data_IF_467626640447
#
_entry.id   IF_467626640447
#
_cell.length_a   1.000
_cell.length_b   1.000
_cell.length_c   1.000
_cell.angle_alpha   90.00
_cell.angle_beta   90.00
_cell.angle_gamma   90.00
#
_symmetry.space_group_name_H-M   'P 1'
#
loop_
_entity.id
_entity.type
_entity.pdbx_description
1 polymer ?
#
# COMPACT_ATOMS: atom_id res chain seq x y z
N UNK A 1 42.12 -13.60 27.64
CA UNK A 1 40.57 -13.82 26.85
C UNK A 1 40.19 -12.75 26.23
N UNK A 2 40.48 -12.27 24.49
CA UNK A 2 39.94 -11.50 23.71
C UNK A 2 38.72 -11.34 23.89
N UNK A 3 37.66 -10.50 23.85
CA UNK A 3 36.38 -10.07 23.90
C UNK A 3 35.91 -10.05 22.08
N UNK A 4 35.79 -10.92 21.49
CA UNK A 4 34.97 -10.97 20.06
C UNK A 4 34.09 -9.83 20.04
N UNK A 5 34.54 -8.85 19.58
CA UNK A 5 33.61 -7.74 18.97
C UNK A 5 32.76 -8.49 17.79
N UNK A 6 31.07 -8.78 18.78
CA UNK A 6 30.42 -9.06 17.99
C UNK A 6 30.12 -7.97 17.44
N UNK A 7 30.15 -7.78 15.56
CA UNK A 7 29.87 -7.33 14.80
C UNK A 7 28.37 -7.55 14.81
N UNK A 8 27.97 -6.26 14.62
CA UNK A 8 26.19 -6.29 13.82
C UNK A 8 26.31 -6.67 12.60
N UNK A 9 25.36 -7.37 12.39
CA UNK A 9 25.14 -8.19 11.53
C UNK A 9 24.57 -7.08 10.39
N UNK A 10 25.03 -6.39 9.63
CA UNK A 10 25.03 -5.56 8.31
C UNK A 10 23.63 -5.99 7.62
N UNK A 11 22.16 -5.75 8.07
CA UNK A 11 20.93 -6.06 7.17
C UNK A 11 20.67 -5.10 6.47
N UNK A 12 21.66 -4.50 5.23
CA UNK A 12 21.15 -3.75 4.54
C UNK A 12 21.39 -4.54 2.43
N UNK A 13 20.91 -4.25 1.63
CA UNK A 13 20.54 -4.36 0.44
C UNK A 13 22.07 -5.33 0.11
N UNK A 14 22.46 -6.55 0.62
CA UNK A 14 23.33 -7.69 0.42
C UNK A 14 23.62 -7.39 -1.62
N UNK A 15 24.98 -7.23 -2.35
CA UNK A 15 24.85 -7.84 -3.59
C UNK A 15 24.20 -8.78 -4.20
N UNK A 16 23.50 -8.51 -4.85
CA UNK A 16 22.85 -9.91 -5.26
C UNK A 16 21.58 -9.90 -5.29
N UNK A 17 20.99 -9.09 -4.00
CA UNK A 17 19.33 -9.12 -3.67
C UNK A 17 18.91 -7.63 -3.62
N UNK A 18 17.61 -7.35 -3.87
CA UNK A 18 17.37 -5.53 -3.24
C UNK A 18 15.88 -6.05 -2.36
N UNK A 19 15.54 -4.86 -1.98
CA UNK A 19 14.40 -5.07 -0.72
C UNK A 19 12.89 -4.31 -1.86
N UNK A 20 11.98 -4.57 -1.37
CA UNK A 20 10.84 -4.23 -2.01
C UNK A 20 9.55 -3.94 -0.83
N UNK A 21 9.39 -2.91 -0.18
CA UNK A 21 8.29 -2.63 0.37
C UNK A 21 7.05 -2.76 -0.28
N UNK A 22 6.20 -2.97 1.08
CA UNK A 22 4.93 -3.65 0.38
C UNK A 22 4.05 -2.38 1.10
N UNK A 23 3.34 -1.35 0.88
CA UNK A 23 2.13 -0.78 1.47
C UNK A 23 0.95 -1.25 1.45
N UNK A 24 0.31 -1.27 2.58
CA UNK A 24 -1.13 -1.71 2.09
C UNK A 24 -2.16 -0.26 2.57
N UNK A 25 -3.49 -0.43 2.31
CA UNK A 25 -4.48 0.33 2.61
C UNK A 25 -4.11 1.59 3.65
N UNK A 26 -4.43 3.14 3.34
CA UNK A 26 -4.07 3.88 3.66
C UNK A 26 -5.09 4.99 4.17
N UNK A 27 -6.54 4.94 2.87
CA UNK A 27 -7.53 5.84 3.08
C UNK A 27 -7.39 7.53 3.86
N UNK A 28 -6.42 7.75 3.26
CA UNK A 28 -6.29 9.17 2.99
C UNK A 28 -7.01 10.02 3.02
N UNK A 29 -9.03 10.78 3.81
CA UNK A 29 -7.54 10.99 5.44
C UNK A 29 -7.81 10.24 6.61
N UNK A 30 -8.49 9.39 6.49
CA UNK A 30 -8.26 8.28 7.48
C UNK A 30 -7.62 7.25 8.03
N UNK A 31 -6.35 7.61 7.24
CA UNK A 31 -5.12 6.95 7.91
C UNK A 31 -4.96 7.19 9.34
N UNK A 32 -4.00 5.88 9.67
CA UNK A 32 -3.75 6.36 11.12
C UNK A 32 -2.28 6.77 11.29
N UNK A 33 -1.71 8.23 11.79
CA UNK A 33 -0.89 8.93 12.10
C UNK A 33 0.07 8.25 12.44
N UNK A 34 -0.19 7.77 13.74
CA UNK A 34 1.38 6.58 14.69
C UNK A 34 1.36 5.41 13.26
N UNK A 35 0.89 4.85 12.83
CA UNK A 35 0.97 3.38 11.66
C UNK A 35 1.72 3.88 10.45
N UNK A 36 1.34 5.32 9.90
CA UNK A 36 1.80 6.46 9.12
C UNK A 36 3.52 6.55 9.71
N UNK A 37 3.19 7.37 10.29
CA UNK A 37 4.38 7.97 10.59
C UNK A 37 5.77 6.69 11.05
N UNK A 38 5.13 5.61 11.47
CA UNK A 38 6.33 4.54 12.03
C UNK A 38 6.25 3.93 10.67
N UNK A 39 5.87 3.85 9.80
CA UNK A 39 6.30 3.44 7.86
C UNK A 39 7.28 4.15 7.38
N UNK A 40 6.70 5.48 7.49
CA UNK A 40 7.69 6.49 6.74
C UNK A 40 9.33 6.31 7.59
N UNK A 41 9.42 6.39 8.86
CA UNK A 41 11.04 5.87 9.41
C UNK A 41 11.34 4.86 9.15
N UNK A 42 10.60 3.71 8.52
CA UNK A 42 11.53 2.49 8.37
C UNK A 42 11.66 2.50 7.27
N UNK A 43 10.62 2.96 6.41
CA UNK A 43 11.12 3.51 4.89
C UNK A 43 12.67 4.46 4.51
N UNK A 44 12.48 5.30 5.54
CA UNK A 44 14.46 6.32 5.22
C UNK A 44 15.22 5.22 5.85
N UNK A 45 14.83 4.67 6.78
CA UNK A 45 16.33 3.70 7.36
C UNK A 45 16.24 2.23 6.69
N UNK A 46 14.91 1.52 6.02
CA UNK A 46 15.69 0.63 5.45
C UNK A 46 15.84 1.03 3.59
N UNK A 47 15.18 2.15 2.94
CA UNK A 47 15.59 2.36 1.66
C UNK A 47 15.29 1.24 0.49
N UNK A 48 14.33 0.96 0.40
CA UNK A 48 14.20 0.02 -0.47
C UNK A 48 14.13 -0.06 -1.50
N UNK A 49 14.67 -0.73 -2.97
CA UNK A 49 14.86 -0.17 -4.06
C UNK A 49 13.47 0.08 -4.66
N UNK A 50 12.29 -0.52 -4.25
CA UNK A 50 10.83 -0.24 -4.58
C UNK A 50 10.01 -0.66 -3.66
N UNK A 51 8.87 0.62 -4.22
CA UNK A 51 7.89 0.93 -2.77
C UNK A 51 6.97 0.48 -3.94
N UNK A 52 5.69 -0.98 -3.28
CA UNK A 52 4.70 -1.01 -4.08
C UNK A 52 3.61 -0.49 -3.02
N UNK A 53 2.63 0.12 -3.84
CA UNK A 53 1.41 0.17 -2.89
C UNK A 53 -0.04 -0.88 -3.74
N UNK A 54 -0.46 -0.97 -2.36
CA UNK A 54 -1.31 -2.40 -3.17
C UNK A 54 -2.54 -1.39 -3.36
N UNK A 55 -3.08 0.30 -3.28
CA UNK A 55 -4.46 0.76 -3.41
C UNK A 55 -4.84 0.92 -2.08
N UNK A 56 -6.37 1.71 -2.51
CA UNK A 56 -6.88 2.74 -1.14
C UNK A 56 -5.99 3.39 -0.40
N UNK A 57 -5.09 4.35 -0.85
CA UNK A 57 -4.66 5.04 -0.38
C UNK A 57 -5.24 6.26 -0.74
N UNK A 58 -6.57 6.78 -1.25
CA UNK A 58 -7.33 7.61 -1.71
C UNK A 58 -8.26 7.35 -0.98
N UNK A 59 -8.82 7.59 0.11
CA UNK A 59 -10.65 7.43 0.69
C UNK A 59 -11.53 7.51 -0.85
N UNK A 60 -11.31 8.57 -1.69
CA UNK A 60 -12.36 9.02 -2.65
C UNK A 60 -13.79 8.67 -2.24
N UNK A 61 -13.95 9.06 -0.86
CA UNK A 61 -15.54 9.85 -0.22
C UNK A 61 -16.20 10.67 -0.81
N UNK A 62 -15.58 12.15 -1.64
CA UNK A 62 -16.30 12.62 -2.61
C UNK A 62 -16.87 12.18 -4.28
N UNK A 63 -16.47 11.00 -4.24
CA UNK A 63 -16.66 10.34 -5.62
C UNK A 63 -17.96 8.86 -5.05
N UNK A 64 -17.70 8.47 -3.60
CA UNK A 64 -18.81 7.51 -3.07
C UNK A 64 -20.08 8.11 -3.59
N UNK A 65 -20.94 6.91 -3.96
CA UNK A 65 -22.50 6.92 -3.86
C UNK A 65 -23.36 7.02 -2.74
N UNK A 66 -23.12 7.13 -1.91
CA UNK A 66 -23.40 7.30 -0.04
C UNK A 66 -22.67 8.43 0.12
N UNK A 67 -22.28 9.85 -0.41
CA UNK A 67 -21.31 10.56 0.48
C UNK A 67 -21.55 11.12 2.18
N UNK A 68 -21.04 11.16 2.73
CA UNK A 68 -21.36 12.34 3.64
C UNK A 68 -21.59 13.40 3.65
N UNK A 69 -20.46 14.21 3.03
CA UNK A 69 -21.14 15.18 2.65
C UNK A 69 -21.82 15.89 1.44
N UNK A 70 -22.99 17.09 1.67
CA UNK A 70 -23.61 17.09 0.73
C UNK A 70 -23.44 18.24 -0.01
N UNK A 71 -22.14 18.86 -0.05
CA UNK A 71 -22.12 19.84 -0.85
C UNK A 71 -21.29 19.52 -2.21
N UNK A 72 -21.17 19.71 -3.35
CA UNK A 72 -20.61 19.58 -4.48
C UNK A 72 -19.21 20.35 -4.54
N UNK A 73 -18.92 21.45 -3.66
CA UNK A 73 -17.56 22.28 -3.83
C UNK A 73 -16.91 21.28 -2.35
N UNK A 74 -17.66 21.48 -1.25
CA UNK A 74 -17.49 20.82 0.09
C UNK A 74 -17.07 19.44 -0.06
N UNK A 75 -16.74 18.80 -0.74
CA UNK A 75 -16.61 17.39 -1.50
C UNK A 75 -15.48 18.03 -2.61
N UNK A 76 -15.38 18.70 -3.54
CA UNK A 76 -14.32 18.90 -4.22
C UNK A 76 -13.52 19.04 -3.56
N UNK A 77 -13.30 20.14 -2.46
CA UNK A 77 -12.14 20.56 -1.43
C UNK A 77 -11.58 19.20 -0.68
N UNK A 78 -12.35 18.30 -0.28
CA UNK A 78 -11.87 17.62 0.39
C UNK A 78 -11.32 16.38 -0.36
N UNK A 79 -11.72 16.52 -1.72
CA UNK A 79 -10.77 15.06 -2.35
C UNK A 79 -10.04 16.11 -2.77
N UNK A 80 -9.53 17.58 -3.01
CA UNK A 80 -8.19 17.63 -3.95
C UNK A 80 -6.96 18.35 -2.44
N UNK A 81 -7.95 19.05 -1.71
CA UNK A 81 -7.24 19.61 -0.97
C UNK A 81 -6.61 18.44 0.65
N UNK A 82 -7.81 17.44 1.06
CA UNK A 82 -7.85 17.10 2.02
C UNK A 82 -7.69 15.32 1.37
N UNK A 83 -7.01 14.84 0.59
CA UNK A 83 -7.04 13.48 0.00
C UNK A 83 -5.57 13.78 -1.12
N UNK A 84 -6.29 13.96 -2.22
CA UNK A 84 -5.09 14.27 -3.04
C UNK A 84 -3.75 14.99 -2.68
N UNK A 85 -3.67 16.06 -2.35
CA UNK A 85 -2.49 17.02 -1.95
C UNK A 85 -1.48 16.17 -0.89
N UNK A 86 -2.31 15.89 0.58
CA UNK A 86 -1.54 14.88 1.37
C UNK A 86 -0.38 13.75 0.84
N UNK A 87 -1.46 12.71 -0.47
CA UNK A 87 -0.73 11.82 -0.85
C UNK A 87 0.13 12.28 -1.76
N UNK A 88 0.23 13.28 -2.56
CA UNK A 88 1.24 13.85 -3.36
C UNK A 88 2.45 14.09 -2.49
N UNK A 89 2.71 14.62 -1.16
CA UNK A 89 3.81 15.16 -0.60
C UNK A 89 3.88 13.68 -0.34
N UNK A 90 3.63 13.09 0.37
CA UNK A 90 3.89 11.49 1.66
C UNK A 90 4.50 10.95 0.01
N UNK A 91 3.91 10.62 -1.33
CA UNK A 91 4.52 10.16 -2.52
C UNK A 91 6.14 10.86 -2.86
N UNK A 92 5.98 11.90 -2.80
CA UNK A 92 7.18 13.03 -2.90
C UNK A 92 8.12 12.44 -1.58
N UNK A 93 7.73 12.28 -0.33
CA UNK A 93 8.86 11.70 0.99
C UNK A 93 9.64 10.16 0.31
N UNK A 94 8.43 9.04 0.14
CA UNK A 94 8.69 8.09 -0.05
C UNK A 94 10.32 7.98 -1.78
N UNK A 95 9.75 9.14 -2.32
CA UNK A 95 10.99 8.77 -3.65
C UNK A 95 12.11 9.65 -2.96
N UNK A 96 12.40 10.29 -1.78
CA UNK A 96 13.81 10.55 -1.28
C UNK A 96 14.77 9.15 -1.18
N UNK A 97 13.85 7.90 -0.85
CA UNK A 97 14.87 6.79 -0.49
C UNK A 97 14.06 5.72 -1.64
N UNK A 98 13.33 5.73 -2.41
CA UNK A 98 13.29 4.68 -3.23
C UNK A 98 13.63 4.55 -4.91
N UNK A 99 14.12 3.94 -5.67
CA UNK A 99 14.17 4.12 -7.13
C UNK A 99 12.76 4.32 -7.92
N UNK A 100 11.87 3.47 -7.35
CA UNK A 100 10.77 2.63 -8.56
C UNK A 100 9.26 3.09 -7.53
N UNK A 101 8.06 3.82 -7.57
CA UNK A 101 6.94 3.32 -6.91
C UNK A 101 6.40 2.80 -7.75
N UNK A 102 5.29 1.66 -7.33
CA UNK A 102 4.50 1.05 -8.23
C UNK A 102 2.88 1.04 -7.27
N UNK A 103 2.42 1.74 -7.84
CA UNK A 103 0.87 2.42 -7.57
C UNK A 103 -0.42 1.56 -8.10
N UNK A 104 -0.75 0.13 -6.90
CA UNK A 104 -1.78 -0.28 -7.96
C UNK A 104 -3.12 0.03 -7.78
N UNK A 105 -3.88 0.44 -8.38
CA UNK A 105 -5.27 0.72 -8.21
C UNK A 105 -5.92 -0.10 -7.16
N UNK A 106 -6.51 0.93 -6.11
CA UNK A 106 -7.90 0.31 -5.11
C UNK A 106 -9.15 0.20 -5.77
N UNK A 107 -10.18 -0.41 -4.78
CA UNK A 107 -11.46 0.36 -5.14
C UNK A 107 -12.17 1.51 -5.43
N UNK A 108 -11.01 2.12 -3.94
CA UNK A 108 -12.02 3.14 -3.41
C UNK A 108 -11.59 4.10 -4.79
N UNK A 109 -10.35 4.23 -5.24
CA UNK A 109 -9.54 5.35 -6.50
C UNK A 109 -10.74 4.97 -7.77
N UNK A 110 -10.86 3.73 -8.05
CA UNK A 110 -11.83 3.02 -8.70
C UNK A 110 -13.49 3.85 -8.63
N UNK A 111 -13.75 4.28 -7.87
CA UNK A 111 -15.39 5.15 -7.74
C UNK A 111 -15.34 6.57 -8.50
N UNK A 112 -13.89 7.24 -8.55
CA UNK A 112 -13.62 8.45 -9.71
C UNK A 112 -13.59 8.04 -11.25
N UNK A 113 -13.02 7.19 -11.85
CA UNK A 113 -12.95 6.19 -13.19
C UNK A 113 -14.83 5.24 -13.06
N UNK A 114 -15.23 5.13 -12.17
CA UNK A 114 -16.80 4.84 -12.36
C UNK A 114 -17.97 5.80 -12.28
N UNK A 115 -17.81 7.09 -11.94
CA UNK A 115 -18.70 8.06 -11.69
C UNK A 115 -18.30 8.75 -12.77
N UNK A 116 -17.38 8.74 -13.91
CA UNK A 116 -16.99 9.50 -15.09
C UNK A 116 -16.93 9.00 -16.04
N UNK A 117 -17.26 6.92 -16.26
CA UNK A 117 -17.72 6.92 -17.45
C UNK A 117 -19.26 6.73 -17.57
N UNK A 118 -20.28 7.42 -16.41
CA UNK A 118 -21.43 7.59 -16.79
C UNK A 118 -21.35 9.39 -16.86
N UNK A 119 -20.80 10.19 -17.09
CA UNK A 119 -20.39 11.37 -17.69
C UNK A 119 -20.75 11.35 -19.47
N UNK A 120 -21.55 12.20 -20.24
CA UNK A 120 -21.63 12.57 -21.12
C UNK A 120 -20.63 13.83 -22.04
N UNK A 121 -20.33 13.84 -23.29
CA UNK A 121 -19.95 14.81 -23.77
C UNK A 121 -18.33 15.90 -22.92
N UNK A 122 -18.58 17.12 -23.03
CA UNK A 122 -17.95 17.69 -22.27
C UNK A 122 -16.87 17.59 -21.04
N UNK A 123 -17.81 16.53 -20.39
CA UNK A 123 -17.73 16.02 -18.96
C UNK A 123 -16.74 14.80 -19.17
N UNK A 124 -16.32 14.13 -20.21
CA UNK A 124 -15.32 13.03 -20.01
C UNK A 124 -13.84 13.48 -20.70
N UNK A 125 -13.75 15.09 -21.37
CA UNK A 125 -12.79 15.99 -21.44
C UNK A 125 -11.98 16.36 -20.14
N UNK A 126 -12.84 16.63 -19.09
CA UNK A 126 -12.94 17.11 -17.76
C UNK A 126 -12.29 15.75 -16.44
N UNK A 127 -13.21 14.59 -17.10
CA UNK A 127 -12.57 13.52 -16.52
C UNK A 127 -11.35 12.70 -16.66
N UNK A 128 -10.36 13.05 -17.39
CA UNK A 128 -8.77 12.78 -17.40
C UNK A 128 -8.46 13.79 -16.51
N UNK A 129 -8.78 14.63 -16.38
CA UNK A 129 -8.00 15.97 -15.10
C UNK A 129 -8.30 15.16 -13.75
N UNK A 130 -9.50 14.21 -13.47
CA UNK A 130 -9.18 14.23 -12.26
C UNK A 130 -9.10 12.56 -12.20
N UNK A 131 -8.21 12.21 -12.70
CA UNK A 131 -8.09 10.81 -12.60
C UNK A 131 -6.99 10.74 -11.78
N UNK A 132 -7.23 9.54 -10.67
CA UNK A 132 -6.07 9.37 -9.73
C UNK A 132 -4.57 8.98 -10.00
N UNK A 133 -4.87 8.12 -11.46
CA UNK A 133 -3.92 8.12 -11.83
C UNK A 133 -2.51 9.55 -12.53
N UNK A 134 -3.36 10.30 -13.02
CA UNK A 134 -3.39 11.63 -13.53
C UNK A 134 -2.72 12.19 -12.48
N UNK A 135 -3.34 12.54 -11.70
CA UNK A 135 -2.86 13.40 -9.95
C UNK A 135 -2.13 12.99 -9.43
N UNK A 136 -1.60 11.48 -9.33
CA UNK A 136 -0.60 11.43 -8.82
C UNK A 136 0.43 11.24 -9.53
N UNK A 137 0.16 10.84 -10.70
CA UNK A 137 2.11 10.49 -11.80
C UNK A 137 2.34 11.91 -11.50
N UNK A 138 1.63 13.17 -12.15
CA UNK A 138 1.71 14.50 -12.18
C UNK A 138 3.14 14.91 -11.49
N UNK A 139 4.50 15.60 -12.13
CA UNK A 139 5.30 15.54 -11.38
C UNK A 139 6.02 14.77 -10.39
N UNK A 140 6.21 13.54 -10.63
CA UNK A 140 6.68 12.20 -9.89
C UNK A 140 8.46 12.66 -10.84
N UNK A 141 9.52 12.16 -9.50
CA UNK A 141 10.85 12.73 -10.20
C UNK A 141 11.36 11.21 -10.40
N UNK A 142 10.89 10.23 -9.88
CA UNK A 142 11.17 8.58 -9.88
C UNK A 142 10.60 8.10 -10.76
N UNK A 143 10.34 6.61 -11.25
CA UNK A 143 9.88 6.04 -11.97
C UNK A 143 8.90 5.91 -11.17
N UNK A 144 7.89 6.21 -11.81
CA UNK A 144 6.21 5.94 -10.91
C UNK A 144 5.19 4.87 -12.16
N UNK A 145 5.18 3.72 -11.56
CA UNK A 145 4.07 3.11 -12.76
C UNK A 145 2.77 2.92 -11.89
N UNK A 146 1.77 3.36 -12.37
CA UNK A 146 0.45 3.08 -12.28
C UNK A 146 -0.06 1.93 -12.91
N UNK A 147 -0.92 1.17 -11.84
CA UNK A 147 -1.52 -0.17 -12.46
C UNK A 147 -2.50 -0.26 -12.41
N UNK A 148 -4.03 0.26 -13.11
CA UNK A 148 -5.24 0.39 -13.04
C UNK A 148 -6.22 -0.50 -12.09
N UNK A 149 -7.36 -0.14 -11.86
CA UNK A 149 -8.11 -1.40 -11.34
C UNK A 149 -8.83 -1.74 -12.67
N UNK A 150 -9.38 -3.51 -12.48
CA UNK A 150 -10.10 -3.23 -13.76
C UNK A 150 -11.43 -4.44 -13.45
N UNK A 151 -12.11 -3.93 -12.86
CA UNK A 151 -13.12 -5.37 -12.30
C UNK A 151 -13.80 -6.59 -13.18
N UNK A 152 -13.64 -6.14 -14.44
CA UNK A 152 -14.03 -7.03 -15.79
C UNK A 152 -13.09 -7.33 -16.57
N UNK A 153 -11.77 -7.67 -16.13
CA UNK A 153 -10.39 -7.76 -16.84
C UNK A 153 -10.34 -9.46 -17.47
N UNK A 154 -10.27 -9.66 -18.18
CA UNK A 154 -9.40 -10.85 -18.93
C UNK A 154 -8.65 -11.44 -18.11
N UNK A 155 -7.85 -10.78 -17.79
CA UNK A 155 -6.43 -10.57 -17.18
C UNK A 155 -6.22 -9.69 -15.67
N UNK A 156 -6.58 -10.38 -14.36
CA UNK A 156 -6.63 -9.63 -13.15
C UNK A 156 -5.34 -8.97 -13.01
N UNK A 157 -5.70 -7.60 -12.70
CA UNK A 157 -4.66 -6.12 -12.64
C UNK A 157 -3.85 -7.17 -11.56
N UNK A 158 -2.24 -6.76 -12.04
CA UNK A 158 -1.41 -7.25 -10.89
C UNK A 158 0.10 -6.78 -11.38
N UNK A 159 1.17 -6.45 -10.15
CA UNK A 159 2.13 -6.19 -10.43
C UNK A 159 2.80 -7.54 -10.03
N UNK A 160 4.28 -8.07 -10.74
CA UNK A 160 5.09 -8.86 -10.84
C UNK A 160 5.99 -8.83 -9.82
N UNK A 161 6.38 -8.96 -8.75
CA UNK A 161 7.74 -9.17 -8.18
C UNK A 161 8.60 -9.70 -8.48
N UNK A 162 8.17 -11.04 -8.46
CA UNK A 162 9.51 -11.64 -8.51
C UNK A 162 8.97 -12.83 -9.98
N UNK A 163 9.58 -13.55 -10.24
CA UNK A 163 8.81 -14.83 -11.10
C UNK A 163 7.63 -15.56 -10.83
N UNK A 164 7.63 -15.87 -9.62
CA UNK A 164 6.25 -16.62 -9.31
C UNK A 164 5.66 -15.62 -8.20
N UNK A 165 5.95 -14.22 -7.77
CA UNK A 165 4.95 -13.46 -7.09
C UNK A 165 4.73 -12.26 -7.79
N UNK A 166 3.20 -11.80 -6.96
CA UNK A 166 2.62 -10.80 -7.72
C UNK A 166 1.90 -10.44 -6.45
N UNK A 167 2.17 -9.30 -6.89
CA UNK A 167 0.88 -7.81 -6.07
C UNK A 167 -0.50 -7.68 -6.49
N UNK A 168 -1.25 -7.42 -5.70
CA UNK A 168 -2.71 -7.06 -5.89
C UNK A 168 -3.16 -6.23 -5.38
N UNK A 169 -4.43 -5.38 -5.80
CA UNK A 169 -5.28 -4.84 -4.45
C UNK A 169 -5.76 -5.97 -3.69
N UNK A 170 -6.62 -6.57 -4.52
CA UNK A 170 -7.35 -7.67 -3.41
C UNK A 170 -8.83 -7.94 -4.29
N UNK A 171 -8.74 -9.49 -4.09
CA UNK A 171 -9.96 -9.95 -5.25
C UNK A 171 -11.39 -10.20 -4.38
N UNK A 172 -10.96 -10.41 -2.94
CA UNK A 172 -12.16 -10.82 -2.11
C UNK A 172 -12.15 -10.81 -0.32
N UNK A 173 -13.03 -10.19 -0.02
CA UNK A 173 -13.67 -10.09 1.24
C UNK A 173 -12.89 -11.20 2.68
N UNK A 174 -13.52 -12.20 1.43
CA UNK A 174 -13.94 -13.70 2.32
C UNK A 174 -12.97 -13.91 3.57
N UNK A 175 -13.91 -14.46 4.60
CA UNK A 175 -13.18 -14.70 6.13
C UNK A 175 -11.79 -14.99 5.70
N UNK A 176 -11.34 -16.24 4.94
CA UNK A 176 -10.07 -16.44 4.79
C UNK A 176 -9.79 -16.12 3.09
N UNK A 177 -9.43 -14.78 2.94
CA UNK A 177 -9.27 -14.31 2.25
C UNK A 177 -7.39 -14.79 1.02
N UNK A 178 -6.47 -15.34 2.20
CA UNK A 178 -5.76 -15.74 1.64
C UNK A 178 -5.60 -17.21 0.59
N UNK A 179 -6.05 -17.82 1.63
CA UNK A 179 -6.72 -19.06 0.73
C UNK A 179 -7.28 -19.26 -0.47
N UNK A 180 -8.28 -18.17 -0.25
CA UNK A 180 -8.97 -17.61 -2.20
C UNK A 180 -8.20 -17.21 -2.90
N UNK A 181 -7.18 -15.97 -2.31
CA UNK A 181 -6.29 -15.34 -3.43
C UNK A 181 -5.47 -16.26 -4.10
N UNK A 182 -5.12 -17.51 -3.25
CA UNK A 182 -3.74 -18.43 -3.36
C UNK A 182 -4.63 -19.47 -4.57
N UNK A 183 -6.26 -19.76 -4.08
CA UNK A 183 -6.88 -20.34 -5.20
C UNK A 183 -7.28 -20.08 -6.55
N UNK A 184 -7.28 -18.10 -6.59
CA UNK A 184 -7.64 -17.59 -7.80
C UNK A 184 -6.12 -17.06 -8.74
N UNK A 185 -4.96 -17.28 -7.68
CA UNK A 185 -3.56 -17.18 -8.35
C UNK A 185 -3.18 -17.99 -8.78
N UNK A 186 -3.82 -19.37 -8.54
CA UNK A 186 -2.87 -20.45 -8.89
C UNK A 186 -1.34 -21.08 -8.72
N UNK A 187 -0.65 -20.61 -9.76
CA UNK A 187 0.72 -20.62 -9.95
C UNK A 187 1.35 -19.54 -9.17
N UNK A 188 0.90 -18.98 -8.76
CA UNK A 188 1.71 -17.16 -8.24
C UNK A 188 1.77 -17.29 -6.00
N UNK A 189 2.83 -16.63 -6.00
CA UNK A 189 2.73 -16.42 -4.47
C UNK A 189 1.91 -15.21 -4.86
N UNK A 190 0.88 -14.36 -3.64
CA UNK A 190 0.47 -13.18 -4.00
C UNK A 190 0.47 -12.30 -2.51
N UNK A 191 0.72 -11.19 -2.72
CA UNK A 191 0.61 -10.05 -1.39
C UNK A 191 -0.91 -9.17 -1.91
N UNK A 192 -1.41 -8.73 -1.46
CA UNK A 192 -2.89 -8.22 -1.09
C UNK A 192 -2.97 -7.75 0.11
N UNK A 193 -3.67 -6.26 -0.28
CA UNK A 193 -3.96 -5.62 0.73
C UNK A 193 -6.05 -5.85 0.94
N UNK A 194 -6.59 -4.82 0.72
CA UNK A 194 -8.09 -4.74 0.84
C UNK A 194 -8.85 -5.19 2.34
N UNK A 195 -8.15 -6.14 2.83
CA UNK A 195 -9.36 -6.62 3.62
C UNK A 195 -8.92 -6.18 5.27
N UNK A 196 -7.83 -5.41 5.29
CA UNK A 196 -7.16 -4.73 5.92
C UNK A 196 -6.72 -5.88 7.45
N UNK A 197 -6.91 -6.84 7.19
CA UNK A 197 -6.52 -8.44 8.42
C UNK A 197 -5.35 -8.67 7.93
N UNK A 198 -4.58 -9.06 9.05
CA UNK A 198 -3.12 -9.67 8.65
C UNK A 198 -3.43 -11.23 8.50
N UNK A 199 -3.27 -11.78 7.16
CA UNK A 199 -3.46 -13.45 7.27
C UNK A 199 -2.77 -13.63 6.35
N UNK A 200 -2.50 -14.61 6.33
CA UNK A 200 -1.48 -16.09 5.66
C UNK A 200 -2.26 -17.35 5.27
N UNK A 201 -1.74 -17.83 4.04
CA UNK A 201 -2.05 -19.28 3.71
C UNK A 201 -0.88 -19.91 2.71
N UNK A 202 -0.56 -20.70 3.43
CA UNK A 202 0.64 -21.81 2.22
C UNK A 202 0.00 -22.88 2.06
N UNK A 203 0.26 -23.37 0.45
CA UNK A 203 0.20 -24.79 -0.10
C UNK A 203 1.09 -25.06 -0.81
N UNK A 204 1.29 -26.55 -0.77
CA UNK A 204 1.98 -27.29 -1.84
C UNK A 204 1.65 -27.71 -2.67
N UNK A 205 1.95 -27.30 -3.92
CA UNK A 205 1.57 -28.46 -5.00
C UNK A 205 2.27 -29.86 -5.49
N UNK A 206 0.74 -30.80 -5.24
CA UNK A 206 2.20 -32.10 -5.47
C UNK A 206 2.41 -32.40 -6.59
N UNK A 207 1.71 -31.90 -7.52
CA UNK A 207 2.25 -32.18 -8.62
C UNK A 207 3.38 -31.31 -9.49
N UNK A 208 3.42 -30.32 -9.02
CA UNK A 208 5.09 -29.68 -9.78
C UNK A 208 5.93 -29.47 -8.38
N UNK A 209 5.67 -30.06 -7.05
CA UNK A 209 6.45 -29.94 -5.84
C UNK A 209 6.47 -28.42 -5.59
N UNK A 210 6.14 -27.24 -5.89
CA UNK A 210 6.28 -25.86 -5.51
C UNK A 210 5.25 -25.30 -4.78
N UNK A 211 5.92 -25.01 -3.73
CA UNK A 211 4.80 -24.35 -2.31
C UNK A 211 4.39 -22.36 -2.79
N UNK A 212 3.52 -22.16 -2.81
CA UNK A 212 2.71 -21.07 -2.55
C UNK A 212 2.61 -20.25 -1.79
N UNK A 213 2.30 -19.15 -1.26
CA UNK A 213 2.18 -18.65 -0.28
C UNK A 213 1.07 -17.14 -0.58
N UNK A 214 -0.17 -17.09 0.17
CA UNK A 214 -1.04 -15.72 -0.39
C UNK A 214 -0.91 -14.73 1.42
N UNK A 215 -0.88 -13.78 1.29
CA UNK A 215 -0.83 -13.42 2.52
C UNK A 215 -0.82 -11.38 2.51
N UNK A 216 -1.91 -11.43 3.29
CA UNK A 216 -1.71 -9.23 3.38
C UNK A 216 -1.06 -8.62 5.02
N UNK A 217 -0.45 -7.85 4.68
CA UNK A 217 0.14 -7.49 5.84
C UNK A 217 -0.83 -6.85 7.20
N UNK A 218 -2.22 -6.27 6.68
CA UNK A 218 -3.26 -5.49 7.33
C UNK A 218 -3.24 -4.13 6.57
N UNK A 219 -3.71 -3.27 7.27
CA UNK A 219 -3.89 -1.62 6.84
C UNK A 219 -2.83 -0.93 7.44
N UNK A 220 -2.89 0.40 6.98
CA UNK A 220 -2.19 1.54 7.21
C UNK A 220 -3.58 2.81 7.66
N UNK A 221 -4.72 2.67 7.73
CA UNK A 221 -6.20 3.42 8.01
C UNK A 221 -6.36 2.80 9.61
N UNK A 222 -6.73 3.57 9.70
CA UNK A 222 -7.64 3.95 11.20
C UNK A 222 -8.55 2.47 11.30
N UNK A 223 -7.86 1.79 12.40
CA UNK A 223 -8.50 -0.13 12.93
C UNK A 223 -10.05 0.42 12.97
N UNK A 224 -10.74 1.66 13.73
CA UNK A 224 -12.17 1.64 14.21
C UNK A 224 -12.61 2.70 13.50
N UNK A 225 -13.00 3.06 11.69
CA UNK A 225 -13.44 3.93 11.81
C UNK A 225 -14.76 4.73 11.93
N UNK A 226 -15.71 5.67 11.52
CA UNK A 226 -16.73 6.05 12.32
C UNK A 226 -17.96 5.40 11.66
N UNK A 227 -16.98 4.65 10.07
CA UNK A 227 -18.69 4.00 9.68
C UNK A 227 -18.56 2.55 10.12
N UNK A 228 -17.63 2.01 11.03
CA UNK A 228 -17.47 0.74 11.07
C UNK A 228 -17.75 0.57 12.78
N UNK A 229 -18.70 1.62 13.02
CA UNK A 229 -18.74 2.09 14.96
C UNK A 229 -19.66 1.32 15.55
N UNK A 230 -20.24 0.56 14.78
CA UNK A 230 -20.92 -0.03 15.54
C UNK A 230 -20.68 -2.43 15.45
N UNK A 231 -19.56 -2.27 14.54
CA UNK A 231 -18.81 -3.46 14.46
C UNK A 231 -17.73 -3.53 14.29
N UNK A 232 -16.95 -4.28 15.68
CA UNK A 232 -15.57 -4.34 15.76
C UNK A 232 -15.17 -4.74 14.98
N UNK A 233 -13.91 -3.91 14.25
CA UNK A 233 -13.21 -4.60 13.13
C UNK A 233 -12.42 -5.99 13.54
N UNK A 234 -11.34 -6.31 13.14
CA UNK A 234 -10.48 -7.44 13.12
C UNK A 234 -8.56 -7.03 12.56
N UNK A 235 -8.99 -5.60 12.02
CA UNK A 235 -7.78 -4.88 11.29
C UNK A 235 -6.75 -4.71 11.94
N UNK A 236 -5.52 -4.83 11.44
CA UNK A 236 -4.40 -4.61 11.86
C UNK A 236 -3.30 -3.56 10.94
N UNK A 237 -2.77 -2.71 11.70
CA UNK A 237 -1.48 -2.23 11.26
C UNK A 237 0.01 -2.96 11.15
N UNK A 238 -0.01 -2.83 9.47
CA UNK A 238 1.61 -3.41 9.25
C UNK A 238 1.68 -3.29 7.89
N UNK A 239 3.20 -3.65 7.54
CA UNK A 239 3.58 -3.65 6.37
C UNK A 239 4.39 -4.84 5.70
N UNK A 240 4.94 -5.05 4.67
CA UNK A 240 5.61 -6.44 4.12
C UNK A 240 6.63 -6.13 3.79
N UNK A 241 7.73 -6.61 3.96
CA UNK A 241 9.53 -6.54 3.20
C UNK A 241 9.50 -7.56 2.83
N UNK A 242 9.94 -7.50 1.56
CA UNK A 242 10.47 -8.49 0.55
C UNK A 242 11.78 -8.05 -0.14
N UNK A 243 12.77 -9.72 0.39
CA UNK A 243 13.78 -9.29 -0.20
C UNK A 243 13.75 -10.37 -1.26
N UNK A 244 14.00 -9.48 -2.93
CA UNK A 244 13.89 -10.73 -4.00
C UNK A 244 15.13 -10.43 -4.27
N UNK A 245 15.68 -11.88 -4.75
CA UNK A 245 17.54 -12.00 -5.36
C UNK A 245 17.63 -11.09 -6.88
N UNK A 246 18.44 -10.87 -7.23
CA UNK A 246 18.51 -10.48 -8.59
C UNK A 246 18.31 -11.66 -9.89
N UNK A 247 18.27 -13.02 -9.17
CA UNK A 247 17.64 -13.91 -10.24
C UNK A 247 16.74 -13.72 -10.33
N UNK A 248 15.52 -13.09 -9.46
CA UNK A 248 14.06 -13.15 -9.53
C UNK A 248 13.41 -14.44 -9.49
N UNK A 249 14.16 -15.53 -9.14
CA UNK A 249 13.50 -16.89 -8.39
C UNK A 249 13.30 -17.04 -7.00
N UNK A 250 14.09 -16.12 -6.47
CA UNK A 250 14.00 -16.51 -4.65
C UNK A 250 13.95 -15.21 -3.90
N UNK A 251 13.08 -15.08 -3.35
CA UNK A 251 12.69 -14.02 -2.39
C UNK A 251 12.19 -14.77 -0.89
N UNK A 252 11.97 -13.57 0.11
CA UNK A 252 11.75 -14.18 1.44
C UNK A 252 10.81 -12.84 2.16
N UNK A 253 10.10 -13.12 2.58
CA UNK A 253 9.36 -11.74 3.19
C UNK A 253 9.69 -11.67 4.29
N UNK A 254 9.12 -10.35 5.47
CA UNK A 254 8.49 -10.21 6.74
C UNK A 254 7.92 -9.44 6.67
N UNK A 255 6.56 -9.60 7.04
CA UNK A 255 5.57 -8.77 7.46
C UNK A 255 5.43 -8.51 9.14
N UNK A 256 6.20 -7.45 9.75
CA UNK A 256 6.02 -6.77 10.87
C UNK A 256 4.43 -6.08 11.11
N UNK A 257 3.86 -6.51 12.70
CA UNK A 257 3.08 -5.52 12.84
C UNK A 257 3.15 -4.35 13.35
N UNK A 258 2.25 -2.79 13.18
CA UNK A 258 2.85 -2.35 13.78
C UNK A 258 1.90 -1.81 15.41
N UNK A 259 2.57 -1.91 16.32
CA UNK A 259 1.28 -1.83 17.50
C UNK A 259 1.86 -0.43 18.09
N UNK A 260 0.97 0.24 18.72
CA UNK A 260 1.48 1.26 19.46
C UNK A 260 2.34 2.51 18.61
N UNK A 261 2.23 2.57 17.63
CA UNK A 261 3.50 3.39 16.55
C UNK A 261 4.23 2.85 16.26
N UNK A 262 4.59 1.57 17.06
CA UNK A 262 6.19 1.06 16.64
C UNK A 262 6.17 -0.30 16.19
N UNK A 263 7.29 -0.70 15.50
CA UNK A 263 7.33 -2.32 14.99
C UNK A 263 8.68 -2.48 15.12
N UNK A 264 9.50 -3.68 14.87
CA UNK A 264 10.89 -4.16 15.14
C UNK A 264 11.18 -4.54 13.11
N UNK A 265 12.11 -4.05 13.10
CA UNK A 265 12.58 -4.39 11.58
C UNK A 265 13.27 -6.00 11.71
N UNK A 266 13.70 -6.48 10.71
CA UNK A 266 14.25 -7.47 10.53
C UNK A 266 15.96 -7.86 10.68
N UNK A 267 16.51 -6.64 11.27
CA UNK A 267 17.65 -6.15 11.75
C UNK A 267 17.70 -6.27 13.07
N UNK A 268 16.30 -6.32 13.60
CA UNK A 268 16.61 -5.81 15.34
C UNK A 268 16.11 -4.49 15.48
N UNK A 269 16.33 -3.64 14.39
CA UNK A 269 16.07 -2.14 15.25
C UNK A 269 14.54 -1.89 15.25
N UNK A 270 14.24 -1.53 16.36
CA UNK A 270 13.15 -0.76 16.62
C UNK A 270 12.78 0.67 16.14
N UNK A 271 11.57 0.70 15.68
CA UNK A 271 11.20 2.09 14.84
C UNK A 271 9.90 2.49 15.70
N UNK A 272 9.61 3.75 15.84
CA UNK A 272 8.59 4.66 16.53
C UNK A 272 8.08 5.55 15.32
N UNK A 273 7.06 6.01 15.80
CA UNK A 273 6.21 6.48 14.87
C UNK A 273 6.84 8.49 15.48
N UNK A 274 6.94 8.36 16.52
CA UNK A 274 7.94 9.79 17.05
C UNK A 274 8.91 10.28 16.38
N UNK A 275 10.22 9.31 15.64
CA UNK A 275 10.64 10.10 14.53
C UNK A 275 10.36 10.50 13.30
N UNK A 276 9.11 9.95 13.08
CA UNK A 276 9.12 10.68 12.19
C UNK A 276 7.00 11.58 11.59
N UNK A 277 6.91 11.66 13.38
CA UNK A 277 5.39 11.95 13.46
C UNK A 277 5.70 13.96 13.14
N UNK A 278 6.29 14.60 12.84
CA UNK A 278 6.14 15.89 12.18
C UNK A 278 5.98 16.06 11.30
N UNK A 279 6.48 14.98 10.39
CA UNK A 279 6.46 15.10 8.59
C UNK A 279 4.92 14.51 8.35
N UNK A 280 4.31 13.90 9.30
CA UNK A 280 2.81 13.13 8.97
C UNK A 280 1.75 14.52 9.66
N UNK A 281 2.12 15.46 10.46
CA UNK A 281 1.47 16.78 10.55
C UNK A 281 1.09 17.79 9.77
N UNK A 282 2.69 17.65 8.92
CA UNK A 282 2.99 18.55 8.58
C UNK A 282 2.41 18.35 6.57
N UNK A 283 2.08 17.09 6.41
CA UNK A 283 1.89 16.61 5.25
C UNK A 283 -0.04 16.91 5.31
N UNK A 284 0.10 16.65 6.64
CA UNK A 284 -1.71 17.08 6.44
C UNK A 284 -2.60 18.80 6.25
N UNK A 285 -1.37 19.38 6.55
CA UNK A 285 -1.22 20.93 6.33
C UNK A 285 -1.46 21.52 5.11
N UNK A 286 -2.62 22.54 5.12
CA UNK A 286 -2.89 22.73 3.83
C UNK A 286 -2.50 24.61 4.00
N UNK A 287 -1.69 24.08 3.15
CA UNK A 287 -0.77 25.65 2.18
C UNK A 287 -1.42 26.75 2.14
N UNK A 288 -2.41 26.98 2.79
CA UNK A 288 -3.31 28.25 3.07
C UNK A 288 -3.42 28.33 4.60
N UNK A 289 -2.35 28.02 5.41
CA UNK A 289 -2.36 28.53 6.67
C UNK A 289 -2.22 29.57 7.28
#
# INVERSE_FOLDING_TARGET
MSKRKRETPVYGPRPGSHLVMILPDLHIPHHDKEALACVVRAHELLKPRRTVILGDWLDCEAWSQHPLLSRAQERARTFFEGEVAPCRRLLAKLEENTDEIVYIEGNHEFRVERMVTQMEGVMLDIADLVSPQRLLSEGRRKRFTYIPYVPAATVLPHYRIASDLIAVHGWTFARHAAAKHLEIAKHYSVVFGHVHRKQEFTARDPIEGRTYKAWSPGCLSKLQPLYMAHNPTDWVHGVSLIWVADDREHWTEYSPMIQNGSCVLPDGRKVIASEAMSFVEEMEESEDA
#
